data_IF_154781848208
#
_entry.id   IF_154781848208
#
_cell.length_a   1.000
_cell.length_b   1.000
_cell.length_c   1.000
_cell.angle_alpha   90.00
_cell.angle_beta   90.00
_cell.angle_gamma   90.00
#
_symmetry.space_group_name_H-M   'P 1'
#
loop_
_entity.id
_entity.type
_entity.pdbx_description
1 polymer ?
#
# COMPACT_ATOMS: atom_id res chain seq x y z
N UNK A 1 5.17 -29.27 10.48
CA UNK A 1 5.77 -28.21 11.08
C UNK A 1 5.97 -27.13 11.12
N UNK A 2 5.45 -26.05 11.63
CA UNK A 2 5.04 -24.59 11.63
C UNK A 2 6.28 -23.71 11.98
N UNK A 3 7.20 -23.34 11.38
CA UNK A 3 8.49 -22.49 12.18
C UNK A 3 7.56 -20.45 12.30
N UNK A 4 7.29 -20.23 13.28
CA UNK A 4 7.02 -19.05 13.85
C UNK A 4 7.90 -18.18 12.94
N UNK A 5 7.05 -16.68 13.03
CA UNK A 5 8.08 -15.59 12.39
C UNK A 5 9.46 -15.59 13.11
N UNK A 6 9.73 -15.53 14.54
CA UNK A 6 10.98 -15.74 14.63
C UNK A 6 11.99 -16.57 14.53
N UNK A 7 12.06 -17.89 13.83
CA UNK A 7 12.85 -18.67 13.39
C UNK A 7 12.76 -18.32 11.72
N UNK A 8 11.95 -17.54 11.30
CA UNK A 8 12.41 -17.45 9.90
C UNK A 8 13.70 -15.94 9.83
N UNK A 9 13.18 -15.10 10.58
CA UNK A 9 13.85 -14.18 10.51
C UNK A 9 15.48 -14.23 11.26
N UNK A 10 15.24 -15.40 12.40
CA UNK A 10 16.82 -15.83 12.62
C UNK A 10 17.78 -16.49 11.94
N UNK A 11 16.60 -17.21 11.13
CA UNK A 11 17.55 -17.88 9.96
C UNK A 11 17.85 -16.71 8.62
N UNK A 12 17.23 -15.79 8.81
CA UNK A 12 17.97 -14.76 7.91
C UNK A 12 18.82 -13.93 8.32
N UNK A 13 18.69 -13.80 9.47
CA UNK A 13 19.93 -13.10 10.57
C UNK A 13 21.09 -13.52 10.23
N UNK A 14 21.38 -14.82 10.42
CA UNK A 14 22.45 -15.69 10.57
C UNK A 14 22.85 -16.32 8.92
N UNK A 15 22.24 -15.93 7.84
CA UNK A 15 22.71 -16.31 6.96
C UNK A 15 23.46 -16.02 6.39
N UNK A 16 24.65 -14.55 7.35
CA UNK A 16 25.42 -13.35 6.68
C UNK A 16 26.36 -13.81 7.50
N UNK A 17 27.03 -15.06 7.97
CA UNK A 17 27.86 -15.17 8.54
C UNK A 17 28.74 -16.89 7.39
N UNK A 18 29.21 -16.34 5.96
CA UNK A 18 30.56 -16.99 5.97
C UNK A 18 30.94 -16.33 4.52
N UNK A 19 31.87 -15.87 4.73
CA UNK A 19 33.44 -15.75 4.15
C UNK A 19 33.90 -14.58 4.18
N UNK A 20 34.97 -15.46 4.89
CA UNK A 20 35.98 -15.05 5.15
C UNK A 20 36.77 -14.86 3.93
N UNK A 21 37.71 -14.33 3.64
CA UNK A 21 38.82 -13.48 3.02
C UNK A 21 38.69 -13.33 1.72
N UNK A 22 38.45 -12.72 0.81
CA UNK A 22 39.26 -12.56 -0.35
C UNK A 22 39.47 -11.04 -1.06
N UNK A 23 40.16 -10.49 -0.94
CA UNK A 23 40.54 -8.87 -1.85
C UNK A 23 39.78 -8.96 -2.90
N UNK A 24 39.76 -7.71 -3.46
CA UNK A 24 39.45 -7.37 -5.11
C UNK A 24 37.85 -7.48 -5.47
N UNK A 25 37.32 -6.15 -5.80
CA UNK A 25 36.60 -5.50 -7.10
C UNK A 25 35.41 -5.23 -6.12
N UNK A 26 35.41 -3.85 -6.19
CA UNK A 26 33.98 -3.34 -6.39
C UNK A 26 32.41 -3.86 -7.40
N UNK A 27 31.88 -4.58 -6.76
CA UNK A 27 30.56 -4.98 -7.23
C UNK A 27 29.18 -5.12 -6.46
N UNK A 28 28.25 -3.94 -6.77
CA UNK A 28 27.40 -3.48 -6.09
C UNK A 28 26.51 -5.08 -5.66
N UNK A 29 25.99 -5.11 -5.22
CA UNK A 29 24.83 -6.30 -5.33
C UNK A 29 24.01 -6.19 -6.27
N UNK A 30 23.81 -6.88 -7.21
CA UNK A 30 22.78 -6.48 -7.86
C UNK A 30 21.47 -7.19 -7.48
N UNK A 31 20.12 -6.78 -6.75
CA UNK A 31 19.16 -6.82 -6.31
C UNK A 31 18.64 -7.64 -7.10
N UNK A 32 18.63 -9.38 -7.08
CA UNK A 32 18.46 -10.27 -7.72
C UNK A 32 16.53 -10.27 -8.13
N UNK A 33 16.14 -10.82 -9.28
CA UNK A 33 15.06 -10.30 -9.63
C UNK A 33 14.17 -11.14 -9.27
N UNK A 34 14.41 -12.40 -7.88
CA UNK A 34 13.78 -13.21 -6.96
C UNK A 34 13.17 -12.19 -5.81
N UNK A 35 14.27 -11.79 -5.44
CA UNK A 35 13.37 -10.52 -4.58
C UNK A 35 12.31 -9.84 -4.45
N UNK A 36 12.62 -9.35 -6.18
CA UNK A 36 11.71 -7.95 -6.56
C UNK A 36 10.36 -8.54 -6.91
N UNK A 37 10.22 -10.34 -7.75
CA UNK A 37 9.47 -11.04 -7.51
C UNK A 37 8.54 -11.65 -6.45
N UNK A 38 9.26 -11.71 -5.69
CA UNK A 38 8.60 -12.24 -4.38
C UNK A 38 7.83 -11.08 -3.80
N UNK A 39 8.42 -9.74 -3.51
CA UNK A 39 7.45 -8.69 -3.46
C UNK A 39 6.15 -8.07 -4.19
N UNK A 40 6.52 -8.09 -5.60
CA UNK A 40 5.41 -8.66 -6.31
C UNK A 40 4.17 -9.67 -6.14
N UNK A 41 4.93 -10.66 -5.47
CA UNK A 41 3.52 -12.12 -5.23
C UNK A 41 2.80 -11.55 -4.09
N UNK A 42 3.51 -11.16 -3.33
CA UNK A 42 2.95 -10.33 -1.97
C UNK A 42 1.87 -9.43 -1.99
N UNK A 43 2.31 -8.16 -2.92
CA UNK A 43 1.70 -7.04 -3.89
C UNK A 43 0.23 -7.66 -4.35
N UNK A 44 0.28 -9.08 -4.95
CA UNK A 44 -0.84 -9.54 -5.87
C UNK A 44 -1.81 -10.23 -5.00
N UNK A 45 -1.30 -10.62 -3.69
CA UNK A 45 -2.49 -11.64 -3.00
C UNK A 45 -3.24 -10.33 -1.48
N UNK A 46 -2.23 -9.39 -1.56
CA UNK A 46 -2.93 -8.72 0.08
C UNK A 46 -3.99 -7.46 -0.78
N UNK A 47 -4.52 -7.07 -2.01
CA UNK A 47 -5.59 -6.57 -2.42
C UNK A 47 -6.65 -5.93 -1.98
N UNK A 48 -7.63 -6.93 -1.87
CA UNK A 48 -8.81 -7.23 -1.60
C UNK A 48 -9.30 -7.02 -0.18
N UNK A 49 -8.65 -7.71 0.90
CA UNK A 49 -8.59 -7.34 2.18
C UNK A 49 -8.66 -6.36 2.94
N UNK A 50 -7.57 -5.70 2.09
CA UNK A 50 -7.14 -3.97 2.95
C UNK A 50 -7.90 -2.93 2.54
N UNK A 51 -8.47 -2.97 1.45
CA UNK A 51 -9.29 -1.65 1.13
C UNK A 51 -10.31 -1.52 1.98
N UNK A 52 -11.20 -2.22 2.45
CA UNK A 52 -12.14 -1.88 3.46
C UNK A 52 -11.71 -1.25 4.96
N UNK A 53 -10.43 -1.92 4.83
CA UNK A 53 -10.10 -1.56 6.23
C UNK A 53 -9.20 0.26 6.65
N UNK A 54 -8.97 0.47 4.99
CA UNK A 54 -8.31 2.10 5.16
C UNK A 54 -9.55 2.83 6.10
N UNK A 55 -9.30 4.06 6.44
CA UNK A 55 -9.88 4.65 7.01
C UNK A 55 -11.41 5.08 6.28
N UNK A 56 -12.33 5.73 6.43
CA UNK A 56 -13.50 5.77 6.04
C UNK A 56 -13.85 7.03 7.07
N UNK A 57 -14.87 7.61 6.67
CA UNK A 57 -15.52 8.58 7.55
C UNK A 57 -17.07 8.99 6.65
N UNK A 58 -18.05 10.04 7.30
CA UNK A 58 -18.98 10.15 6.90
C UNK A 58 -18.97 11.38 7.21
N UNK A 59 -19.08 12.21 5.60
CA UNK A 59 -18.93 13.76 5.09
C UNK A 59 -20.13 14.37 5.90
N UNK A 60 -19.60 15.30 6.69
CA UNK A 60 -20.85 16.46 6.98
C UNK A 60 -20.08 17.95 6.19
N UNK A 61 -21.02 18.08 5.21
CA UNK A 61 -20.45 19.71 4.37
C UNK A 61 -20.44 21.22 5.24
N UNK A 62 -21.11 20.38 6.26
CA UNK A 62 -20.92 22.04 7.03
C UNK A 62 -19.93 22.33 8.10
N UNK A 63 -19.63 20.71 8.80
CA UNK A 63 -18.07 20.80 8.75
C UNK A 63 -16.70 19.95 8.18
N UNK A 64 -16.28 20.89 7.31
CA UNK A 64 -15.06 20.58 6.84
C UNK A 64 -13.94 19.72 6.96
N UNK A 65 -13.72 18.76 6.72
CA UNK A 65 -12.72 18.14 7.23
C UNK A 65 -11.42 17.77 7.06
N UNK A 66 -11.37 18.46 5.65
CA UNK A 66 -10.41 19.15 4.58
C UNK A 66 -10.85 19.81 3.62
N UNK A 67 -9.72 20.05 2.75
CA UNK A 67 -9.75 21.30 1.89
C UNK A 67 -10.61 20.54 0.35
N UNK A 68 -10.43 19.52 0.10
CA UNK A 68 -11.43 18.76 -0.91
C UNK A 68 -12.78 18.05 -0.87
N UNK A 69 -13.72 19.00 -1.62
CA UNK A 69 -15.09 19.12 -1.79
C UNK A 69 -16.06 18.07 -2.51
N UNK A 70 -14.87 17.42 -3.30
CA UNK A 70 -16.07 17.07 -4.37
C UNK A 70 -14.93 15.68 -4.50
N UNK A 71 -15.41 14.48 -5.30
CA UNK A 71 -14.74 13.35 -5.59
C UNK A 71 -13.98 13.43 -7.05
N UNK A 72 -13.11 13.49 -6.84
CA UNK A 72 -12.63 13.16 -8.39
C UNK A 72 -13.16 11.96 -10.06
N UNK A 73 -13.32 11.27 -9.00
CA UNK A 73 -13.48 9.80 -9.91
C UNK A 73 -14.72 10.13 -10.43
N UNK A 74 -16.04 10.42 -9.64
CA UNK A 74 -17.31 10.77 -9.90
C UNK A 74 -17.35 12.44 -10.70
N UNK A 75 -16.74 12.98 -10.11
CA UNK A 75 -16.82 14.38 -10.14
C UNK A 75 -18.15 15.23 -9.57
N UNK A 76 -18.19 14.29 -9.07
CA UNK A 76 -19.78 14.78 -7.74
C UNK A 76 -18.99 15.39 -5.99
N UNK A 77 -19.81 16.52 -5.57
CA UNK A 77 -19.34 16.99 -4.39
C UNK A 77 -19.73 15.83 -3.43
N UNK A 78 -18.99 16.21 -2.25
CA UNK A 78 -19.65 14.95 -1.57
C UNK A 78 -20.42 15.99 -0.59
N UNK A 79 -21.89 14.72 -0.56
CA UNK A 79 -23.26 15.19 0.43
C UNK A 79 -22.81 14.71 2.25
N UNK A 80 -24.50 15.28 2.34
CA UNK A 80 -24.31 15.07 3.97
C UNK A 80 -24.35 13.28 4.11
N UNK A 81 -23.80 12.47 5.21
CA UNK A 81 -23.84 11.26 5.56
C UNK A 81 -23.19 10.45 4.66
N UNK A 82 -22.69 10.33 3.67
CA UNK A 82 -21.97 10.15 2.26
C UNK A 82 -20.67 9.36 2.69
N UNK A 83 -19.64 8.08 2.97
CA UNK A 83 -19.00 7.73 3.05
C UNK A 83 -17.51 8.00 2.49
N UNK A 84 -16.79 9.00 2.76
CA UNK A 84 -15.49 9.52 2.08
C UNK A 84 -14.35 8.50 2.44
N UNK A 85 -13.62 7.81 1.74
CA UNK A 85 -12.35 7.16 2.36
C UNK A 85 -11.10 7.97 2.15
N UNK A 86 -10.53 8.49 2.80
CA UNK A 86 -8.80 8.67 2.82
C UNK A 86 -7.76 7.89 2.52
N UNK A 87 -7.06 8.09 1.64
CA UNK A 87 -5.66 7.20 1.60
C UNK A 87 -4.68 8.09 2.44
N UNK A 88 -3.53 6.74 2.16
CA UNK A 88 -2.11 7.44 3.38
C UNK A 88 -1.80 8.22 2.47
N UNK A 89 -2.14 8.88 1.16
CA UNK A 89 -1.20 9.83 0.62
C UNK A 89 -2.40 11.03 0.75
N UNK A 90 -3.11 11.09 2.05
CA UNK A 90 -4.52 12.28 2.45
C UNK A 90 -5.17 12.42 1.34
N UNK A 91 -5.63 12.23 -0.01
CA UNK A 91 -6.46 12.36 -0.67
C UNK A 91 -7.99 11.83 -0.55
N UNK A 92 -9.01 11.72 -0.92
CA UNK A 92 -10.20 11.88 -0.06
C UNK A 92 -10.93 11.64 -1.53
N UNK A 93 -12.03 10.14 -0.97
CA UNK A 93 -12.84 10.29 -2.30
C UNK A 93 -14.16 9.52 -2.08
N UNK A 94 -15.17 9.72 -2.79
CA UNK A 94 -16.17 8.35 -2.22
C UNK A 94 -15.58 7.16 -1.90
N UNK A 95 -15.94 5.89 -0.78
CA UNK A 95 -15.19 4.89 -0.84
C UNK A 95 -16.21 4.10 -1.83
N UNK A 96 -16.84 4.23 -2.55
CA UNK A 96 -17.40 3.41 -3.34
C UNK A 96 -16.72 3.49 -4.59
N UNK A 97 -16.37 4.98 -4.81
CA UNK A 97 -16.07 5.16 -5.98
C UNK A 97 -14.33 4.64 -5.85
N UNK A 98 -13.43 4.95 -5.34
CA UNK A 98 -12.26 4.58 -4.85
C UNK A 98 -12.11 3.12 -4.82
N UNK A 99 -12.89 2.49 -3.82
CA UNK A 99 -12.98 1.17 -4.12
C UNK A 99 -12.97 0.53 -5.33
N UNK A 100 -13.88 0.86 -5.92
CA UNK A 100 -13.91 0.48 -7.46
C UNK A 100 -12.16 0.45 -8.24
N UNK A 101 -12.14 1.95 -7.89
CA UNK A 101 -10.81 2.50 -8.60
C UNK A 101 -9.23 1.27 -8.38
N UNK A 102 -9.48 0.97 -6.67
CA UNK A 102 -8.47 0.11 -6.08
C UNK A 102 -8.08 -1.56 -5.83
N UNK A 103 -9.60 -1.78 -6.62
CA UNK A 103 -9.55 -3.18 -7.02
C UNK A 103 -8.59 -3.66 -8.21
N UNK A 104 -8.78 -2.76 -9.36
CA UNK A 104 -7.90 -3.24 -10.74
C UNK A 104 -6.34 -2.23 -10.35
N UNK A 105 -6.46 -1.03 -9.51
CA UNK A 105 -5.05 -0.24 -9.26
C UNK A 105 -4.92 0.19 -8.43
N UNK A 106 -4.15 -0.28 -7.57
CA UNK A 106 -3.66 -0.10 -6.24
C UNK A 106 -2.81 1.21 -5.70
N UNK A 107 -3.25 2.63 -6.72
CA UNK A 107 -2.69 3.95 -6.70
C UNK A 107 -3.87 4.85 -6.56
N UNK A 108 -3.11 6.03 -5.93
CA UNK A 108 -4.00 7.05 -5.46
C UNK A 108 -4.01 7.35 -7.39
N UNK A 109 -6.04 7.68 -7.54
CA UNK A 109 -6.11 8.22 -8.59
C UNK A 109 -5.82 9.92 -8.92
N UNK A 110 -5.29 10.31 -8.15
CA UNK A 110 -5.09 11.82 -7.93
C UNK A 110 -3.15 12.00 -8.65
N UNK A 111 -2.54 11.24 -7.37
CA UNK A 111 -1.18 11.53 -7.22
C UNK A 111 -0.42 10.58 -7.58
N UNK A 112 -1.17 9.18 -8.05
CA UNK A 112 -0.54 8.06 -8.61
C UNK A 112 0.42 7.26 -7.40
N UNK A 113 0.46 7.78 -5.87
CA UNK A 113 1.05 7.04 -5.10
C UNK A 113 0.72 6.02 -4.71
N UNK A 114 1.71 4.85 -4.18
CA UNK A 114 0.74 3.66 -3.84
C UNK A 114 -0.34 3.29 -2.76
N UNK A 115 -1.00 2.56 -2.36
CA UNK A 115 -2.23 2.56 -1.25
C UNK A 115 -1.12 2.11 0.00
#
# INVERSE_FOLDING_TARGET
MSYDRYEVLYALRNASVQTLDTDDYESEPSESNAFKECLNWARRHWRSVQIKKLPSYQCNPKIPRSNQTFCSVCLENFELNQTVRKLGCSHEFHSQCVDKWLKSKPTCPLCRAPL
#
